data_IF_955903667871
#
_entry.id   IF_955903667871
#
_cell.length_a   1.000
_cell.length_b   1.000
_cell.length_c   1.000
_cell.angle_alpha   90.00
_cell.angle_beta   90.00
_cell.angle_gamma   90.00
#
_symmetry.space_group_name_H-M   'P 1'
#
loop_
_entity.id
_entity.type
_entity.pdbx_description
1 polymer ?
#
# COMPACT_ATOMS: atom_id res chain seq x y z
N UNK A 1 -10.10 -9.66 6.42
CA UNK A 1 -10.40 -9.03 5.79
C UNK A 1 -9.57 -8.35 4.06
N UNK A 2 -10.34 -8.54 2.89
CA UNK A 2 -9.49 -8.16 1.75
C UNK A 2 -10.33 -6.78 1.77
N UNK A 3 -8.77 -5.80 1.46
CA UNK A 3 -9.10 -4.44 1.32
C UNK A 3 -9.18 -4.02 -0.43
N UNK A 4 -9.73 -3.15 -0.70
CA UNK A 4 -10.46 -2.63 -2.52
C UNK A 4 -10.05 -1.29 -2.90
N UNK A 5 -9.70 -1.68 -4.29
CA UNK A 5 -8.90 -0.61 -5.00
C UNK A 5 -9.53 1.05 -4.40
N UNK A 6 -9.16 1.58 -4.40
CA UNK A 6 -9.90 3.12 -3.71
C UNK A 6 -10.17 3.63 -2.76
N UNK A 7 -10.36 2.22 -1.16
CA UNK A 7 -10.28 2.50 0.13
C UNK A 7 -9.61 3.18 0.40
N UNK A 8 -9.94 3.91 1.59
CA UNK A 8 -9.02 4.39 2.18
C UNK A 8 -8.32 3.85 3.35
N UNK A 9 -7.22 4.18 3.83
CA UNK A 9 -6.25 3.17 4.77
C UNK A 9 -5.47 3.89 5.47
N UNK A 10 -4.64 3.51 6.19
CA UNK A 10 -3.79 4.27 6.40
C UNK A 10 -2.31 3.47 7.56
N UNK A 11 -1.21 3.81 7.65
CA UNK A 11 0.13 3.20 7.38
C UNK A 11 0.88 3.57 7.90
N UNK A 12 1.74 3.36 9.12
CA UNK A 12 3.02 4.25 10.12
C UNK A 12 4.02 4.38 9.22
N UNK A 13 4.84 5.37 9.58
CA UNK A 13 5.67 6.10 8.61
C UNK A 13 6.43 6.24 9.98
N UNK A 14 7.74 6.46 9.65
CA UNK A 14 8.98 7.08 10.94
C UNK A 14 8.82 8.55 11.45
N UNK A 15 7.84 9.05 10.32
CA UNK A 15 7.06 10.63 11.19
C UNK A 15 5.82 10.44 11.75
N UNK A 16 5.15 8.91 12.21
CA UNK A 16 3.92 8.73 12.11
C UNK A 16 3.00 8.04 11.23
N UNK A 17 1.32 8.47 11.64
CA UNK A 17 0.71 7.68 10.57
C UNK A 17 -0.10 8.58 9.73
N UNK A 18 0.25 7.87 8.44
CA UNK A 18 0.23 8.40 7.18
C UNK A 18 -1.39 7.36 6.90
N UNK A 19 -2.23 8.91 5.94
CA UNK A 19 -3.94 8.41 5.53
C UNK A 19 -3.34 8.43 4.57
N UNK A 20 -4.07 7.29 3.27
CA UNK A 20 -3.93 7.69 1.68
C UNK A 20 -5.03 6.78 1.68
N UNK A 21 -5.16 6.14 0.40
CA UNK A 21 -6.42 5.43 -0.44
C UNK A 21 -5.40 4.46 -1.40
N UNK A 22 -5.93 3.14 -1.63
CA UNK A 22 -5.51 1.89 -2.63
C UNK A 22 -5.51 2.51 -3.82
N UNK A 23 -4.13 1.99 -4.71
CA UNK A 23 -4.64 2.49 -6.21
C UNK A 23 -4.43 1.27 -6.63
N UNK A 24 -3.87 0.39 -6.63
CA UNK A 24 -3.67 -1.01 -6.78
C UNK A 24 -3.12 -1.73 -6.30
N UNK A 25 -3.61 -3.02 -6.59
CA UNK A 25 -3.39 -4.49 -5.39
C UNK A 25 -2.04 -5.21 -6.59
N UNK A 26 -1.02 -5.48 -6.13
CA UNK A 26 0.13 -6.46 -6.30
C UNK A 26 0.03 -8.19 -5.95
N UNK A 27 -0.20 -8.85 -7.16
CA UNK A 27 -0.24 -10.43 -6.53
C UNK A 27 1.02 -10.67 -7.05
N UNK A 28 1.91 -10.40 -8.01
CA UNK A 28 2.67 -10.95 -8.91
C UNK A 28 3.91 -10.00 -8.71
N UNK A 29 5.44 -10.78 -8.67
CA UNK A 29 6.39 -9.66 -8.24
C UNK A 29 6.37 -8.36 -9.69
N UNK A 30 6.88 -7.00 -9.11
CA UNK A 30 6.73 -5.84 -9.49
C UNK A 30 7.72 -5.37 -8.98
N UNK A 31 8.29 -4.20 -10.26
CA UNK A 31 9.29 -2.91 -9.46
C UNK A 31 7.86 -1.69 -9.19
N UNK A 32 8.65 -1.24 -8.10
CA UNK A 32 8.24 0.35 -7.91
C UNK A 32 9.13 0.96 -7.22
N UNK A 33 9.39 2.22 -7.89
CA UNK A 33 11.10 3.07 -7.36
C UNK A 33 11.91 2.50 -6.96
N UNK A 34 12.63 1.43 -8.20
CA UNK A 34 13.81 1.31 -8.09
C UNK A 34 13.85 0.14 -7.37
N UNK A 35 12.53 -0.47 -6.65
CA UNK A 35 12.66 -2.00 -5.75
C UNK A 35 12.15 -3.01 -5.95
N UNK A 36 12.28 -4.20 -6.13
CA UNK A 36 11.49 -5.14 -6.27
C UNK A 36 10.89 -5.39 -5.35
N UNK A 37 9.66 -5.70 -5.52
CA UNK A 37 8.59 -6.71 -4.44
C UNK A 37 8.16 -7.80 -5.16
N UNK A 38 8.07 -8.56 -4.08
CA UNK A 38 7.33 -10.29 -4.08
C UNK A 38 6.62 -10.65 -3.12
N UNK A 39 5.42 -10.22 -4.23
CA UNK A 39 4.07 -10.24 -3.28
C UNK A 39 3.65 -11.52 -3.01
N UNK A 40 3.14 -11.83 -2.20
CA UNK A 40 2.08 -13.57 -2.15
C UNK A 40 0.46 -13.79 -1.72
N UNK A 41 -0.07 -14.66 -2.23
CA UNK A 41 -1.41 -14.53 -2.48
C UNK A 41 -2.09 -14.05 -0.80
N UNK A 42 -1.15 -14.79 0.16
CA UNK A 42 -1.45 -13.91 1.45
C UNK A 42 -1.40 -12.46 1.69
N UNK A 43 -0.40 -12.62 1.14
CA UNK A 43 0.01 -11.01 1.68
C UNK A 43 0.33 -10.37 0.65
N UNK A 44 -0.84 -9.85 -0.39
CA UNK A 44 -0.19 -8.89 -1.53
C UNK A 44 0.20 -7.92 -1.16
N UNK A 45 0.87 -7.21 -2.15
CA UNK A 45 1.26 -5.51 -2.38
C UNK A 45 0.53 -4.75 -2.77
N UNK A 46 0.08 -3.58 -1.92
CA UNK A 46 -0.65 -2.47 -2.50
C UNK A 46 0.01 -1.03 -2.62
N UNK A 47 -0.88 -0.47 -3.90
CA UNK A 47 0.38 1.09 -4.36
C UNK A 47 -0.48 1.71 -3.40
N UNK A 48 -0.43 2.90 -2.58
CA UNK A 48 -0.87 3.46 -2.09
C UNK A 48 -0.42 5.03 -2.58
N UNK A 49 -1.25 5.82 -2.41
CA UNK A 49 -1.26 7.60 -2.50
C UNK A 49 -1.34 7.86 -1.41
N UNK A 50 -0.63 8.72 -0.53
CA UNK A 50 -0.78 9.77 0.88
C UNK A 50 -1.34 10.69 -0.09
N UNK A 51 -2.63 11.02 0.94
CA UNK A 51 -3.62 11.92 0.74
C UNK A 51 -2.96 13.53 1.13
N UNK A 52 -2.05 13.66 1.64
CA UNK A 52 -1.12 14.71 2.18
C UNK A 52 -0.34 14.97 0.97
N UNK A 53 -0.01 14.30 0.61
CA UNK A 53 1.53 15.22 -0.79
C UNK A 53 1.03 13.96 -1.99
N UNK A 54 0.09 13.22 -2.01
CA UNK A 54 -0.07 12.62 -3.34
C UNK A 54 1.48 11.83 -3.90
N UNK A 55 2.12 11.78 -2.78
CA UNK A 55 2.93 10.65 -3.39
C UNK A 55 3.14 9.06 -3.19
N UNK A 56 3.05 8.22 -3.44
CA UNK A 56 2.92 6.87 -4.22
C UNK A 56 3.78 6.11 -3.13
N UNK A 57 3.42 4.88 -3.12
CA UNK A 57 4.32 3.53 -2.32
C UNK A 57 3.39 2.85 -2.22
N UNK A 58 4.88 1.41 -2.02
CA UNK A 58 4.09 0.02 -1.90
C UNK A 58 4.35 -0.90 -0.98
N UNK A 59 3.12 -1.10 -0.11
CA UNK A 59 3.04 -1.31 1.50
C UNK A 59 2.55 -2.80 1.42
N UNK A 60 2.89 -3.86 2.00
CA UNK A 60 2.49 -5.08 2.39
C UNK A 60 0.38 -4.63 2.94
N UNK A 61 -0.58 -5.52 2.47
CA UNK A 61 -1.60 -5.55 3.05
C UNK A 61 -1.87 -5.65 4.57
N UNK A 62 -0.96 -6.32 4.73
CA UNK A 62 -0.93 -6.58 6.30
C UNK A 62 -0.55 -5.24 6.89
N UNK A 63 0.71 -4.28 6.76
CA UNK A 63 0.72 -3.32 6.92
C UNK A 63 -0.33 -2.39 6.71
N UNK A 64 -1.35 -2.37 6.39
CA UNK A 64 -2.11 -1.11 6.18
C UNK A 64 -3.52 -1.64 6.88
N UNK A 65 -3.83 -0.29 7.64
CA UNK A 65 -5.18 -0.23 8.63
C UNK A 65 -6.36 0.37 7.93
N UNK A 66 -7.64 -0.38 7.53
CA UNK A 66 -8.32 0.21 7.44
C UNK A 66 -8.87 1.19 7.88
N UNK A 67 -8.98 2.71 7.14
CA UNK A 67 -9.26 4.01 7.97
C UNK A 67 -10.87 4.35 8.41
#
# INVERSE_FOLDING_TARGET
MALSKGEKVHWKTSQGTTTGKLVEKKTKDFQFDGQSFKPTDDDPYWIVESEKTGKQAAHKESALTKA
#
